data_IF_309679384090
#
_entry.id   IF_309679384090
#
_cell.length_a   1.000
_cell.length_b   1.000
_cell.length_c   1.000
_cell.angle_alpha   90.00
_cell.angle_beta   90.00
_cell.angle_gamma   90.00
#
_symmetry.space_group_name_H-M   'P 1'
#
loop_
_entity.id
_entity.type
_entity.pdbx_description
1 polymer ?
2 polymer ?
3 polymer ?
4 water ?
#
# COMPACT_ATOMS: atom_id res chain seq x y z
N UNK A 3 4.93 -9.98 -12.25
CA UNK A 3 4.26 -11.22 -11.91
C UNK A 3 2.75 -11.04 -11.85
N UNK A 4 2.02 -11.86 -12.61
CA UNK A 4 0.55 -11.81 -12.61
C UNK A 4 -0.04 -12.79 -11.59
N UNK A 5 -1.05 -12.31 -10.86
CA UNK A 5 -1.66 -13.07 -9.77
C UNK A 5 -2.99 -12.44 -9.39
N UNK A 6 -3.93 -13.24 -8.89
CA UNK A 6 -5.19 -12.69 -8.40
C UNK A 6 -5.02 -11.92 -7.08
N UNK A 7 -4.08 -12.38 -6.24
CA UNK A 7 -3.85 -11.75 -4.95
C UNK A 7 -2.39 -11.82 -4.63
N UNK A 8 -1.88 -10.76 -3.99
CA UNK A 8 -0.49 -10.67 -3.61
C UNK A 8 -0.43 -10.34 -2.13
N UNK A 9 0.44 -11.02 -1.40
CA UNK A 9 0.62 -10.73 0.01
C UNK A 9 2.09 -10.63 0.34
N UNK A 10 2.40 -9.90 1.40
CA UNK A 10 3.74 -9.88 1.95
C UNK A 10 3.65 -10.32 3.39
N UNK A 11 4.32 -11.43 3.70
CA UNK A 11 4.27 -12.00 5.01
C UNK A 11 5.69 -12.19 5.53
N UNK A 12 6.42 -11.13 5.84
CA UNK A 12 5.88 -9.79 5.82
C UNK A 12 6.84 -8.87 5.09
N UNK A 13 6.62 -7.57 5.26
CA UNK A 13 7.56 -6.57 4.80
C UNK A 13 8.46 -6.26 5.99
N UNK A 14 9.75 -6.56 5.84
CA UNK A 14 10.72 -6.28 6.91
C UNK A 14 11.59 -5.13 6.44
N UNK A 15 11.70 -4.10 7.26
CA UNK A 15 12.53 -2.96 6.93
C UNK A 15 13.44 -2.68 8.10
N UNK A 16 14.69 -2.38 7.81
CA UNK A 16 15.61 -1.85 8.81
C UNK A 16 16.54 -0.86 8.12
N UNK A 17 16.82 0.26 8.79
CA UNK A 17 17.70 1.28 8.21
C UNK A 17 18.60 1.89 9.27
N UNK A 18 19.75 2.38 8.84
CA UNK A 18 20.78 2.87 9.75
C UNK A 18 20.34 4.16 10.40
N UNK A 19 19.60 4.98 9.66
CA UNK A 19 19.14 6.24 10.22
C UNK A 19 18.14 6.02 11.34
N UNK A 20 18.52 6.44 12.54
CA UNK A 20 17.76 6.18 13.74
C UNK A 20 18.63 5.48 14.78
N UNK A 21 18.90 4.18 14.57
CA UNK A 21 18.32 3.40 13.48
C UNK A 21 16.86 3.06 13.78
N UNK A 22 16.19 2.39 12.86
CA UNK A 22 14.80 2.04 13.04
C UNK A 22 14.40 0.93 12.10
N UNK A 23 13.40 0.17 12.53
CA UNK A 23 12.87 -0.92 11.73
C UNK A 23 11.37 -0.78 11.65
N UNK A 24 10.75 -1.67 10.88
CA UNK A 24 9.30 -1.69 10.73
C UNK A 24 9.00 -3.11 10.31
N UNK A 25 8.00 -3.72 10.93
CA UNK A 25 7.53 -5.04 10.53
C UNK A 25 6.02 -4.96 10.29
N UNK A 26 5.59 -5.31 9.07
CA UNK A 26 4.19 -5.31 8.71
C UNK A 26 3.86 -6.53 7.86
N UNK A 27 2.57 -6.90 7.83
CA UNK A 27 2.05 -7.78 6.79
C UNK A 27 1.07 -6.96 5.94
N UNK A 28 1.10 -7.21 4.63
CA UNK A 28 0.21 -6.56 3.67
C UNK A 28 -0.54 -7.62 2.91
N UNK A 29 -1.83 -7.39 2.66
CA UNK A 29 -2.54 -8.27 1.74
C UNK A 29 -3.20 -7.41 0.68
N UNK A 30 -2.87 -7.69 -0.58
CA UNK A 30 -3.35 -6.88 -1.70
C UNK A 30 -3.08 -5.40 -1.52
N UNK A 31 -1.91 -5.07 -1.00
CA UNK A 31 -1.49 -3.68 -0.91
C UNK A 31 -1.98 -2.92 0.31
N UNK A 32 -2.77 -3.56 1.16
CA UNK A 32 -3.21 -2.89 2.39
C UNK A 32 -2.53 -3.51 3.61
N UNK A 33 -2.36 -2.70 4.64
CA UNK A 33 -1.65 -3.11 5.85
C UNK A 33 -2.56 -3.93 6.75
N UNK A 34 -2.18 -5.18 7.02
CA UNK A 34 -2.94 -6.02 7.95
C UNK A 34 -2.63 -5.69 9.40
N UNK A 35 -1.35 -5.65 9.74
CA UNK A 35 -0.92 -5.23 11.07
C UNK A 35 0.51 -4.75 11.00
N UNK A 36 0.96 -4.11 12.06
CA UNK A 36 2.36 -3.82 12.21
C UNK A 36 2.74 -4.21 13.62
N UNK A 37 4.02 -4.49 13.84
CA UNK A 37 4.48 -4.76 15.18
C UNK A 37 5.19 -3.51 15.67
N UNK A 38 4.74 -3.02 16.81
CA UNK A 38 5.41 -1.92 17.46
C UNK A 38 6.62 -2.54 18.14
N UNK A 39 7.79 -2.35 17.54
CA UNK A 39 9.00 -3.03 17.97
C UNK A 39 9.41 -2.59 19.38
N UNK A 40 9.30 -1.30 19.65
CA UNK A 40 9.63 -0.76 20.97
C UNK A 40 8.77 -1.30 22.09
N UNK A 41 7.48 -1.54 21.82
CA UNK A 41 6.57 -2.04 22.85
C UNK A 41 6.32 -3.56 22.77
N UNK A 42 6.88 -4.20 21.74
CA UNK A 42 6.65 -5.64 21.50
C UNK A 42 5.16 -5.93 21.49
N UNK A 43 4.44 -5.30 20.58
CA UNK A 43 3.00 -5.40 20.56
C UNK A 43 2.51 -5.38 19.13
N UNK A 44 1.66 -6.33 18.79
CA UNK A 44 1.06 -6.38 17.46
C UNK A 44 -0.12 -5.43 17.40
N UNK A 45 -0.19 -4.61 16.36
CA UNK A 45 -1.29 -3.67 16.20
C UNK A 45 -2.03 -3.92 14.90
N UNK A 46 -3.25 -4.46 15.01
CA UNK A 46 -4.06 -4.76 13.83
C UNK A 46 -4.65 -3.49 13.22
N UNK A 47 -4.70 -3.45 11.88
CA UNK A 47 -5.13 -2.23 11.16
C UNK A 47 -6.47 -2.43 10.49
N UNK A 48 -7.13 -3.53 10.81
CA UNK A 48 -8.45 -3.84 10.29
C UNK A 48 -9.17 -4.65 11.36
N UNK A 49 -10.30 -4.11 11.87
CA UNK A 49 -11.04 -4.66 13.00
C UNK A 49 -11.27 -6.17 12.95
N UNK A 50 -11.72 -6.69 11.80
CA UNK A 50 -12.02 -8.10 11.69
C UNK A 50 -10.79 -8.98 11.99
N UNK A 51 -9.59 -8.40 11.90
CA UNK A 51 -8.35 -9.16 12.08
C UNK A 51 -7.95 -9.31 13.53
N UNK A 52 -8.59 -8.55 14.41
CA UNK A 52 -8.28 -8.57 15.85
C UNK A 52 -8.54 -9.91 16.50
N UNK A 53 -9.25 -10.79 15.79
CA UNK A 53 -9.49 -12.14 16.28
C UNK A 53 -8.23 -13.02 16.14
N UNK A 54 -7.22 -12.52 15.45
CA UNK A 54 -6.03 -13.33 15.19
C UNK A 54 -4.94 -13.03 16.22
N UNK A 55 -3.94 -13.92 16.28
CA UNK A 55 -2.78 -13.70 17.15
C UNK A 55 -1.48 -13.76 16.35
N UNK A 56 -0.67 -12.72 16.47
CA UNK A 56 0.68 -12.76 15.93
C UNK A 56 1.69 -12.36 16.99
N UNK A 57 2.54 -13.28 17.39
CA UNK A 57 3.52 -13.04 18.45
C UNK A 57 4.62 -12.05 18.01
N UNK A 58 4.66 -10.86 18.65
CA UNK A 58 5.62 -9.81 18.30
C UNK A 58 7.08 -10.30 18.32
N UNK A 59 7.37 -11.33 19.09
CA UNK A 59 8.72 -11.89 19.20
C UNK A 59 9.25 -12.37 17.85
N UNK A 60 8.35 -12.89 17.02
CA UNK A 60 8.71 -13.35 15.69
C UNK A 60 9.26 -12.22 14.83
N UNK A 61 8.69 -11.03 15.00
CA UNK A 61 9.15 -9.87 14.24
C UNK A 61 10.48 -9.35 14.78
N UNK A 62 10.65 -9.40 16.10
CA UNK A 62 11.89 -8.95 16.73
C UNK A 62 13.07 -9.79 16.22
N UNK A 63 12.84 -11.09 16.09
CA UNK A 63 13.84 -12.02 15.61
C UNK A 63 14.25 -11.73 14.17
N UNK A 64 13.26 -11.49 13.31
CA UNK A 64 13.51 -11.14 11.91
C UNK A 64 14.23 -9.80 11.77
N UNK A 65 13.80 -8.79 12.52
CA UNK A 65 14.45 -7.47 12.46
C UNK A 65 15.91 -7.53 12.93
N UNK A 66 16.19 -8.31 13.97
CA UNK A 66 17.56 -8.57 14.39
C UNK A 66 18.41 -9.17 13.25
N UNK A 67 17.86 -10.13 12.51
CA UNK A 67 18.60 -10.64 11.34
C UNK A 67 18.91 -9.54 10.31
N UNK A 68 17.93 -8.70 10.00
CA UNK A 68 18.11 -7.60 9.04
C UNK A 68 19.20 -6.64 9.48
N UNK A 69 19.20 -6.29 10.75
CA UNK A 69 20.23 -5.39 11.29
C UNK A 69 21.65 -5.97 11.05
N UNK A 70 21.79 -7.27 11.27
CA UNK A 70 23.06 -7.97 11.05
C UNK A 70 23.43 -7.97 9.56
N UNK A 71 22.46 -8.25 8.69
CA UNK A 71 22.69 -8.21 7.23
C UNK A 71 23.04 -6.83 6.68
N UNK A 72 22.32 -5.81 7.13
CA UNK A 72 22.57 -4.44 6.69
C UNK A 72 24.02 -4.05 6.93
N UNK A 73 24.53 -4.36 8.11
CA UNK A 73 25.90 -3.98 8.44
C UNK A 73 26.95 -4.75 7.64
N UNK A 74 26.61 -5.98 7.25
CA UNK A 74 27.48 -6.75 6.38
C UNK A 74 27.55 -6.12 5.01
N UNK A 75 26.42 -5.60 4.55
CA UNK A 75 26.29 -5.11 3.19
C UNK A 75 26.86 -3.72 2.99
N UNK A 76 26.76 -2.87 4.01
CA UNK A 76 27.32 -1.53 3.94
C UNK A 76 28.78 -1.56 3.47
N UNK A 77 29.60 -2.38 4.12
CA UNK A 77 31.01 -2.48 3.74
C UNK A 77 31.20 -3.07 2.35
N UNK A 78 30.53 -4.18 2.07
CA UNK A 78 30.72 -4.88 0.80
C UNK A 78 30.30 -4.02 -0.38
N UNK A 79 29.39 -3.08 -0.13
CA UNK A 79 28.93 -2.17 -1.16
C UNK A 79 29.81 -0.93 -1.27
N UNK A 80 30.94 -0.94 -0.57
CA UNK A 80 31.80 0.24 -0.45
C UNK A 80 31.02 1.45 0.07
N UNK A 81 30.21 1.21 1.10
CA UNK A 81 29.38 2.24 1.73
C UNK A 81 28.47 2.99 0.75
N UNK A 82 27.83 2.25 -0.16
CA UNK A 82 26.87 2.84 -1.09
C UNK A 82 25.59 3.19 -0.35
N UNK A 83 25.36 4.49 -0.14
CA UNK A 83 24.21 4.96 0.62
C UNK A 83 22.97 5.04 -0.26
N UNK A 84 21.80 5.13 0.37
CA UNK A 84 20.54 5.29 -0.33
C UNK A 84 20.52 6.56 -1.18
N UNK A 85 19.88 6.49 -2.34
CA UNK A 85 19.64 7.66 -3.17
C UNK A 85 18.36 8.33 -2.72
N UNK A 86 18.38 9.65 -2.52
CA UNK A 86 17.18 10.38 -2.14
C UNK A 86 16.26 10.62 -3.34
N UNK A 87 15.09 9.98 -3.34
CA UNK A 87 14.09 10.17 -4.40
C UNK A 87 13.24 11.41 -4.14
N UNK A 88 12.56 11.89 -5.18
CA UNK A 88 11.59 12.96 -5.00
C UNK A 88 10.22 12.35 -4.74
N UNK A 89 9.66 12.55 -3.54
CA UNK A 89 8.34 11.93 -3.30
C UNK A 89 7.28 12.73 -4.03
N UNK A 90 6.16 12.10 -4.37
CA UNK A 90 5.04 12.78 -5.01
C UNK A 90 3.88 12.85 -4.02
N UNK A 91 3.31 14.05 -3.87
CA UNK A 91 2.33 14.31 -2.84
C UNK A 91 0.99 14.67 -3.47
N UNK A 92 -0.06 14.00 -3.01
CA UNK A 92 -1.41 14.24 -3.50
C UNK A 92 -2.36 14.36 -2.30
N UNK A 93 -3.24 15.36 -2.32
CA UNK A 93 -4.18 15.58 -1.23
C UNK A 93 -5.61 15.53 -1.74
N UNK A 94 -6.45 14.71 -1.12
CA UNK A 94 -7.84 14.58 -1.56
C UNK A 94 -8.76 14.18 -0.40
N UNK A 95 -10.07 14.35 -0.58
CA UNK A 95 -11.02 13.96 0.46
C UNK A 95 -11.43 12.49 0.31
N UNK A 96 -11.84 11.86 1.40
CA UNK A 96 -12.33 10.48 1.34
C UNK A 96 -13.66 10.38 0.59
N UNK A 97 -14.57 11.31 0.87
CA UNK A 97 -15.89 11.30 0.26
C UNK A 97 -16.17 12.67 -0.31
N UNK A 98 -17.19 12.78 -1.19
CA UNK A 98 -17.54 14.12 -1.70
C UNK A 98 -17.79 15.08 -0.55
N UNK A 99 -17.42 16.33 -0.76
CA UNK A 99 -17.50 17.33 0.28
C UNK A 99 -18.90 17.94 0.32
N UNK A 100 -19.59 17.76 1.45
CA UNK A 100 -20.75 18.60 1.75
C UNK A 100 -20.49 19.29 3.10
N UNK A 101 -20.69 20.60 3.14
CA UNK A 101 -20.35 21.39 4.32
C UNK A 101 -21.17 20.92 5.53
N UNK A 102 -20.49 20.74 6.67
CA UNK A 102 -21.17 20.27 7.87
C UNK A 102 -21.45 18.77 7.91
N UNK A 103 -20.84 18.01 7.00
CA UNK A 103 -20.83 16.55 7.07
C UNK A 103 -19.39 16.09 7.24
N UNK A 104 -19.10 15.33 8.30
CA UNK A 104 -17.74 14.92 8.60
C UNK A 104 -17.07 14.20 7.44
N UNK A 105 -15.78 14.45 7.25
CA UNK A 105 -15.03 13.91 6.12
C UNK A 105 -13.62 13.69 6.62
N UNK A 106 -12.78 13.09 5.79
CA UNK A 106 -11.39 12.88 6.11
C UNK A 106 -10.55 13.40 4.95
N UNK A 107 -9.57 14.26 5.23
CA UNK A 107 -8.56 14.62 4.24
C UNK A 107 -7.47 13.58 4.21
N UNK A 108 -7.04 13.23 2.99
CA UNK A 108 -6.04 12.21 2.81
C UNK A 108 -4.84 12.79 2.09
N UNK A 109 -3.66 12.60 2.65
CA UNK A 109 -2.47 13.07 1.99
C UNK A 109 -1.59 11.89 1.64
N UNK A 110 -1.51 11.60 0.34
CA UNK A 110 -0.74 10.46 -0.16
C UNK A 110 0.65 10.90 -0.55
N UNK A 111 1.65 10.34 0.12
CA UNK A 111 3.03 10.66 -0.20
C UNK A 111 3.59 9.40 -0.82
N UNK A 112 3.92 9.48 -2.09
CA UNK A 112 4.27 8.29 -2.86
C UNK A 112 5.73 8.41 -3.28
N UNK A 113 6.29 7.33 -3.81
CA UNK A 113 7.68 7.31 -4.28
C UNK A 113 8.66 7.79 -3.21
N UNK A 114 8.49 7.29 -2.00
CA UNK A 114 9.34 7.68 -0.89
C UNK A 114 10.57 6.77 -0.82
N UNK A 115 11.76 7.35 -0.98
CA UNK A 115 12.97 6.65 -0.64
C UNK A 115 14.07 7.64 -0.36
N UNK A 116 14.81 7.43 0.74
CA UNK A 116 14.63 6.41 1.77
C UNK A 116 13.37 6.67 2.63
N UNK A 117 12.91 5.64 3.38
CA UNK A 117 11.69 5.75 4.19
C UNK A 117 11.90 6.55 5.47
N UNK A 118 12.21 7.83 5.31
CA UNK A 118 12.28 8.78 6.41
C UNK A 118 11.54 10.00 5.88
N UNK A 119 10.52 10.44 6.60
CA UNK A 119 9.69 11.53 6.10
C UNK A 119 8.89 12.18 7.23
N UNK A 120 8.66 13.48 7.13
CA UNK A 120 7.78 14.16 8.07
C UNK A 120 6.55 14.71 7.35
N UNK A 121 5.39 14.15 7.68
CA UNK A 121 4.13 14.59 7.10
C UNK A 121 3.29 15.32 8.15
N UNK A 122 3.07 16.61 7.96
CA UNK A 122 2.27 17.39 8.90
C UNK A 122 1.09 18.08 8.20
N UNK A 123 0.15 18.55 9.01
CA UNK A 123 -1.03 19.22 8.49
C UNK A 123 -1.10 20.65 8.99
N UNK A 124 -1.44 21.56 8.10
CA UNK A 124 -1.63 22.94 8.50
C UNK A 124 -3.10 23.31 8.29
N UNK A 125 -3.75 23.79 9.34
CA UNK A 125 -5.13 24.28 9.25
C UNK A 125 -5.08 25.79 9.35
N UNK A 126 -5.27 26.46 8.21
CA UNK A 126 -5.19 27.91 8.13
C UNK A 126 -3.82 28.48 8.54
N UNK A 127 -2.76 27.86 8.02
CA UNK A 127 -1.41 28.38 8.22
C UNK A 127 -0.69 27.89 9.45
N UNK A 128 -1.43 27.44 10.44
CA UNK A 128 -0.82 26.93 11.67
C UNK A 128 -0.95 25.42 11.77
N UNK A 129 0.10 24.78 12.29
CA UNK A 129 0.12 23.33 12.43
C UNK A 129 -1.00 22.84 13.34
N UNK A 130 -1.57 21.68 12.99
CA UNK A 130 -2.52 21.01 13.86
C UNK A 130 -2.14 19.54 13.96
N UNK A 131 -2.50 18.91 15.08
CA UNK A 131 -2.12 17.53 15.33
C UNK A 131 -3.29 16.70 15.83
N UNK A 132 -4.38 17.35 16.23
CA UNK A 132 -5.58 16.63 16.62
C UNK A 132 -6.30 16.11 15.38
N UNK A 133 -6.72 14.84 15.44
CA UNK A 133 -7.42 14.21 14.34
C UNK A 133 -6.46 13.76 13.25
N UNK A 134 -5.18 13.73 13.58
CA UNK A 134 -4.15 13.31 12.62
C UNK A 134 -3.67 11.91 12.94
N UNK A 135 -3.50 11.09 11.90
CA UNK A 135 -2.95 9.76 12.04
C UNK A 135 -2.36 9.38 10.69
N UNK A 136 -1.70 8.23 10.62
CA UNK A 136 -1.04 7.82 9.40
C UNK A 136 -0.80 6.32 9.37
N UNK A 137 -0.63 5.80 8.16
CA UNK A 137 -0.28 4.41 7.95
C UNK A 137 1.19 4.22 8.26
N UNK A 138 1.65 2.98 8.25
CA UNK A 138 3.08 2.72 8.24
C UNK A 138 3.60 3.02 6.83
N UNK A 139 4.90 2.82 6.62
CA UNK A 139 5.41 2.87 5.25
C UNK A 139 4.95 1.62 4.52
N UNK A 140 4.20 1.81 3.44
CA UNK A 140 3.70 0.68 2.66
C UNK A 140 4.63 0.44 1.48
N UNK A 141 4.85 -0.83 1.14
CA UNK A 141 5.87 -1.20 0.18
C UNK A 141 5.37 -1.04 -1.24
N UNK A 142 6.31 -0.89 -2.18
CA UNK A 142 5.95 -0.90 -3.59
C UNK A 142 6.91 -1.84 -4.30
N UNK A 143 6.55 -2.26 -5.52
CA UNK A 143 7.30 -3.27 -6.22
C UNK A 143 8.67 -2.78 -6.68
N UNK A 144 8.82 -1.45 -6.85
CA UNK A 144 10.14 -0.90 -7.16
C UNK A 144 10.98 -0.67 -5.91
N UNK A 145 10.46 -1.14 -4.76
CA UNK A 145 11.19 -1.10 -3.48
C UNK A 145 11.31 0.28 -2.87
N UNK A 146 10.56 1.24 -3.41
CA UNK A 146 10.37 2.48 -2.69
C UNK A 146 9.16 2.29 -1.78
N UNK A 147 8.67 3.36 -1.17
CA UNK A 147 7.52 3.22 -0.27
C UNK A 147 6.49 4.31 -0.52
N UNK A 148 5.29 4.10 0.00
CA UNK A 148 4.36 5.19 0.16
C UNK A 148 3.78 5.22 1.57
N UNK A 149 3.28 6.38 1.98
CA UNK A 149 2.67 6.56 3.28
C UNK A 149 1.50 7.52 3.16
N UNK A 150 0.46 7.27 3.93
CA UNK A 150 -0.73 8.09 3.86
C UNK A 150 -0.99 8.70 5.20
N UNK A 151 -1.23 10.00 5.23
CA UNK A 151 -1.62 10.68 6.43
C UNK A 151 -3.07 11.11 6.33
N UNK A 152 -3.72 11.20 7.49
CA UNK A 152 -5.15 11.55 7.55
C UNK A 152 -5.41 12.69 8.51
N UNK A 153 -6.43 13.48 8.20
CA UNK A 153 -6.90 14.56 9.05
C UNK A 153 -8.41 14.54 9.05
N UNK A 154 -9.02 14.28 10.20
CA UNK A 154 -10.47 14.30 10.30
C UNK A 154 -10.91 15.75 10.36
N UNK A 155 -12.00 16.10 9.68
CA UNK A 155 -12.45 17.48 9.66
C UNK A 155 -13.95 17.61 9.41
N UNK A 156 -14.44 18.83 9.58
CA UNK A 156 -15.77 19.21 9.11
C UNK A 156 -15.61 20.29 8.06
N UNK A 157 -15.84 19.94 6.78
CA UNK A 157 -15.66 20.91 5.70
C UNK A 157 -16.51 22.17 5.90
N UNK A 158 -15.90 23.32 5.66
CA UNK A 158 -16.56 24.61 5.78
C UNK A 158 -15.87 25.57 4.85
N UNK A 159 -16.61 26.57 4.37
CA UNK A 159 -16.05 27.52 3.40
C UNK A 159 -14.86 28.29 3.99
N UNK A 160 -14.88 28.46 5.32
CA UNK A 160 -13.91 29.31 6.01
C UNK A 160 -12.62 28.60 6.41
N UNK A 161 -12.48 27.34 6.02
CA UNK A 161 -11.30 26.55 6.41
C UNK A 161 -10.61 25.84 5.23
N UNK A 162 -9.31 26.07 5.10
CA UNK A 162 -8.49 25.37 4.11
C UNK A 162 -7.24 24.78 4.76
N UNK A 163 -6.70 23.76 4.13
CA UNK A 163 -5.63 22.99 4.73
C UNK A 163 -4.47 22.80 3.78
N UNK A 164 -3.30 22.50 4.36
CA UNK A 164 -2.17 22.06 3.58
C UNK A 164 -1.56 20.82 4.19
N UNK A 165 -1.15 19.91 3.32
CA UNK A 165 -0.32 18.80 3.73
C UNK A 165 1.11 19.23 3.50
N UNK A 166 1.91 19.19 4.57
CA UNK A 166 3.30 19.63 4.52
C UNK A 166 4.19 18.40 4.57
N UNK A 167 5.06 18.25 3.58
CA UNK A 167 5.90 17.07 3.49
C UNK A 167 7.39 17.41 3.51
N UNK A 168 8.10 16.80 4.46
CA UNK A 168 9.53 16.98 4.58
C UNK A 168 10.28 15.71 4.23
N UNK A 169 11.25 15.85 3.32
CA UNK A 169 11.99 14.71 2.83
C UNK A 169 13.28 15.22 2.21
N UNK A 170 14.35 14.43 2.33
CA UNK A 170 15.67 14.84 1.87
C UNK A 170 15.77 14.99 0.35
N UNK A 171 14.88 14.33 -0.39
CA UNK A 171 14.85 14.47 -1.83
C UNK A 171 14.21 15.78 -2.32
N UNK A 172 13.78 16.62 -1.38
CA UNK A 172 13.14 17.90 -1.70
C UNK A 172 14.04 19.07 -1.32
N UNK A 173 14.04 20.11 -2.15
CA UNK A 173 14.77 21.34 -1.86
C UNK A 173 14.22 22.00 -0.61
N UNK A 174 12.90 21.95 -0.48
CA UNK A 174 12.18 22.65 0.57
C UNK A 174 10.93 21.84 0.84
N UNK A 175 10.39 21.96 2.06
CA UNK A 175 9.14 21.28 2.38
C UNK A 175 8.06 21.57 1.33
N UNK A 176 7.55 20.49 0.73
CA UNK A 176 6.50 20.59 -0.26
C UNK A 176 5.16 20.82 0.42
N UNK A 177 4.39 21.78 -0.09
CA UNK A 177 3.10 22.09 0.50
C UNK A 177 1.99 21.84 -0.49
N UNK A 178 1.12 20.88 -0.18
CA UNK A 178 -0.03 20.59 -1.03
C UNK A 178 -1.31 21.15 -0.41
N UNK A 179 -2.02 21.98 -1.17
CA UNK A 179 -3.16 22.70 -0.63
C UNK A 179 -4.50 22.04 -0.93
N UNK A 180 -5.47 22.23 -0.03
CA UNK A 180 -6.82 21.73 -0.26
C UNK A 180 -7.88 22.73 0.22
N UNK A 181 -8.94 22.88 -0.57
CA UNK A 181 -10.07 23.73 -0.21
C UNK A 181 -11.40 23.05 -0.57
N UNK A 182 -12.48 23.36 0.19
CA UNK A 182 -13.79 22.76 -0.09
C UNK A 182 -14.56 23.46 -1.20
N UNK B 3 22.31 16.92 3.98
CA UNK B 3 21.55 15.68 3.84
C UNK B 3 22.32 14.49 4.40
N UNK B 4 21.80 13.91 5.51
CA UNK B 4 22.46 12.79 6.18
C UNK B 4 22.30 11.51 5.38
N UNK B 5 23.26 10.60 5.50
CA UNK B 5 23.21 9.39 4.72
C UNK B 5 22.44 8.29 5.45
N UNK B 6 21.83 7.41 4.65
CA UNK B 6 21.00 6.35 5.19
C UNK B 6 21.35 5.10 4.42
N UNK B 7 21.47 3.97 5.12
CA UNK B 7 21.66 2.69 4.47
C UNK B 7 20.44 1.85 4.83
N UNK B 8 19.80 1.28 3.81
CA UNK B 8 18.50 0.65 3.97
C UNK B 8 18.55 -0.85 3.61
N UNK B 9 17.87 -1.68 4.41
CA UNK B 9 17.78 -3.10 4.09
C UNK B 9 16.32 -3.54 4.17
N UNK B 10 15.89 -4.32 3.19
CA UNK B 10 14.50 -4.75 3.15
C UNK B 10 14.46 -6.25 2.93
N UNK B 11 13.55 -6.93 3.60
CA UNK B 11 13.30 -8.33 3.31
C UNK B 11 11.79 -8.49 3.15
N UNK B 12 11.36 -9.00 1.99
CA UNK B 12 9.95 -9.16 1.71
C UNK B 12 9.59 -10.62 1.47
N UNK B 13 8.62 -11.13 2.22
CA UNK B 13 8.21 -12.52 2.06
C UNK B 13 6.91 -12.59 1.30
N UNK B 14 7.00 -12.69 -0.02
CA UNK B 14 5.83 -12.50 -0.85
C UNK B 14 5.20 -13.78 -1.38
N UNK B 15 3.88 -13.75 -1.49
CA UNK B 15 3.10 -14.87 -1.99
C UNK B 15 2.23 -14.32 -3.10
N UNK B 16 2.17 -15.03 -4.22
CA UNK B 16 1.33 -14.66 -5.35
C UNK B 16 0.30 -15.76 -5.57
N UNK B 17 -0.97 -15.43 -5.37
CA UNK B 17 -2.07 -16.39 -5.45
C UNK B 17 -2.86 -16.26 -6.73
N UNK B 18 -3.12 -17.38 -7.39
CA UNK B 18 -4.00 -17.37 -8.54
C UNK B 18 -5.03 -18.49 -8.39
N UNK B 19 -6.30 -18.16 -8.63
CA UNK B 19 -7.42 -19.10 -8.52
C UNK B 19 -7.44 -19.81 -7.17
N UNK B 20 -7.69 -19.06 -6.11
CA UNK B 20 -7.55 -19.58 -4.76
C UNK B 20 -6.10 -19.98 -4.51
N UNK B 21 -5.91 -21.15 -3.91
CA UNK B 21 -4.57 -21.67 -3.68
C UNK B 21 -4.22 -22.74 -4.72
N UNK B 22 -4.90 -22.73 -5.86
CA UNK B 22 -4.58 -23.69 -6.93
C UNK B 22 -3.18 -23.46 -7.44
N UNK B 23 -2.85 -22.19 -7.65
CA UNK B 23 -1.52 -21.80 -8.10
C UNK B 23 -0.96 -20.77 -7.13
N UNK B 24 0.11 -21.14 -6.45
CA UNK B 24 0.74 -20.27 -5.48
C UNK B 24 2.26 -20.18 -5.71
N UNK B 25 2.75 -18.96 -5.79
CA UNK B 25 4.16 -18.76 -6.04
C UNK B 25 4.71 -17.93 -4.91
N UNK B 26 5.78 -18.39 -4.29
CA UNK B 26 6.44 -17.67 -3.21
C UNK B 26 7.72 -17.07 -3.75
N UNK B 27 7.92 -15.78 -3.50
CA UNK B 27 9.18 -15.13 -3.79
C UNK B 27 9.60 -14.32 -2.56
N UNK B 28 10.67 -14.75 -1.89
CA UNK B 28 11.24 -13.90 -0.86
C UNK B 28 12.38 -13.06 -1.46
N UNK B 29 12.38 -11.75 -1.18
CA UNK B 29 13.35 -10.84 -1.77
C UNK B 29 14.20 -10.15 -0.71
N UNK B 30 15.52 -10.18 -0.89
CA UNK B 30 16.41 -9.43 -0.01
C UNK B 30 16.90 -8.23 -0.81
N UNK B 31 16.76 -7.05 -0.23
CA UNK B 31 16.94 -5.82 -0.98
C UNK B 31 17.85 -4.84 -0.25
N UNK B 32 18.97 -4.48 -0.88
CA UNK B 32 19.86 -3.48 -0.32
C UNK B 32 19.57 -2.12 -0.91
N UNK B 33 19.21 -1.16 -0.05
CA UNK B 33 18.69 0.12 -0.49
C UNK B 33 17.48 -0.13 -1.37
N UNK B 34 17.63 -0.04 -2.70
CA UNK B 34 16.51 -0.35 -3.59
C UNK B 34 16.86 -1.43 -4.58
N UNK B 35 18.00 -2.05 -4.35
CA UNK B 35 18.54 -3.02 -5.26
C UNK B 35 18.23 -4.40 -4.70
N UNK B 36 17.41 -5.16 -5.42
CA UNK B 36 17.17 -6.52 -4.99
C UNK B 36 18.49 -7.25 -5.27
N UNK B 37 18.99 -7.99 -4.28
CA UNK B 37 20.30 -8.62 -4.43
C UNK B 37 20.25 -10.14 -4.38
N UNK B 38 19.25 -10.68 -3.71
CA UNK B 38 19.04 -12.14 -3.68
C UNK B 38 17.56 -12.41 -3.61
N UNK B 39 17.12 -13.52 -4.20
CA UNK B 39 15.75 -13.94 -3.96
C UNK B 39 15.59 -15.45 -3.98
N UNK B 40 14.58 -15.94 -3.27
CA UNK B 40 14.19 -17.33 -3.38
C UNK B 40 12.84 -17.34 -4.08
N UNK B 41 12.79 -17.94 -5.25
CA UNK B 41 11.55 -18.06 -6.00
C UNK B 41 11.16 -19.55 -6.00
N UNK B 42 9.99 -19.86 -5.45
CA UNK B 42 9.57 -21.26 -5.34
C UNK B 42 9.50 -21.95 -6.69
N UNK B 43 9.28 -21.17 -7.76
CA UNK B 43 9.30 -21.73 -9.12
C UNK B 43 10.69 -22.26 -9.51
N UNK B 44 11.74 -21.63 -8.99
CA UNK B 44 13.13 -22.02 -9.25
C UNK B 44 13.60 -23.06 -8.24
N UNK B 45 13.28 -22.86 -6.97
CA UNK B 45 13.54 -23.88 -5.97
C UNK B 45 14.89 -23.78 -5.28
N UNK B 46 15.63 -22.71 -5.57
CA UNK B 46 16.84 -22.40 -4.81
C UNK B 46 17.04 -20.90 -4.78
N UNK B 47 17.94 -20.44 -3.92
CA UNK B 47 18.27 -19.04 -3.90
C UNK B 47 19.06 -18.69 -5.13
N UNK B 48 18.81 -17.51 -5.68
CA UNK B 48 19.57 -17.02 -6.82
C UNK B 48 19.96 -15.59 -6.53
N UNK B 49 21.25 -15.32 -6.66
CA UNK B 49 21.76 -13.98 -6.50
C UNK B 49 21.25 -13.16 -7.69
N UNK B 50 20.93 -11.90 -7.46
CA UNK B 50 20.40 -11.05 -8.52
C UNK B 50 21.51 -10.11 -8.96
N UNK B 51 22.37 -9.73 -8.01
CA UNK B 51 23.55 -8.94 -8.30
C UNK B 51 24.74 -9.51 -7.55
N UNK B 52 25.94 -9.04 -7.87
CA UNK B 52 27.16 -9.55 -7.26
C UNK B 52 27.13 -9.41 -5.74
N UNK B 53 26.46 -8.38 -5.25
CA UNK B 53 26.36 -8.10 -3.82
C UNK B 53 25.73 -9.25 -3.04
N UNK B 54 24.84 -9.98 -3.70
CA UNK B 54 24.08 -11.00 -3.02
C UNK B 54 24.62 -12.38 -3.32
N UNK B 55 25.69 -12.45 -4.11
CA UNK B 55 26.24 -13.76 -4.47
C UNK B 55 26.71 -14.61 -3.28
N UNK B 56 27.44 -14.02 -2.31
CA UNK B 56 27.88 -14.93 -1.24
C UNK B 56 26.73 -15.40 -0.34
N UNK B 57 25.70 -14.57 -0.20
CA UNK B 57 24.51 -14.96 0.56
C UNK B 57 23.85 -16.16 -0.10
N UNK B 58 23.57 -16.04 -1.38
CA UNK B 58 22.90 -17.11 -2.13
C UNK B 58 23.70 -18.41 -2.06
N UNK B 59 24.99 -18.31 -2.32
CA UNK B 59 25.89 -19.46 -2.26
C UNK B 59 25.82 -20.10 -0.88
N UNK B 60 25.93 -19.27 0.16
CA UNK B 60 25.94 -19.77 1.52
C UNK B 60 24.60 -20.39 1.88
N UNK B 61 23.52 -19.69 1.56
CA UNK B 61 22.18 -20.19 1.90
C UNK B 61 21.86 -21.51 1.19
N UNK B 62 22.21 -21.59 -0.09
CA UNK B 62 21.96 -22.80 -0.86
C UNK B 62 22.72 -24.02 -0.37
N UNK B 63 23.87 -23.77 0.27
CA UNK B 63 24.72 -24.86 0.74
C UNK B 63 24.15 -25.50 2.00
N UNK B 64 23.19 -24.84 2.65
CA UNK B 64 22.55 -25.43 3.82
C UNK B 64 21.26 -26.15 3.44
N UNK B 65 21.31 -27.48 3.41
CA UNK B 65 20.20 -28.27 2.89
C UNK B 65 18.89 -28.11 3.67
N UNK B 66 19.02 -27.87 4.97
CA UNK B 66 17.87 -27.69 5.85
C UNK B 66 17.18 -26.35 5.65
N UNK B 67 17.98 -25.29 5.47
CA UNK B 67 17.45 -23.98 5.11
C UNK B 67 16.66 -24.10 3.80
N UNK B 68 17.28 -24.73 2.81
CA UNK B 68 16.65 -25.00 1.52
C UNK B 68 15.33 -25.77 1.61
N UNK B 69 15.32 -26.84 2.39
CA UNK B 69 14.10 -27.64 2.54
C UNK B 69 12.97 -26.84 3.19
N UNK B 70 13.34 -25.95 4.10
CA UNK B 70 12.37 -25.09 4.76
C UNK B 70 11.80 -24.03 3.82
N UNK B 71 12.65 -23.47 2.95
CA UNK B 71 12.19 -22.50 1.97
C UNK B 71 11.26 -23.14 0.96
N UNK B 72 11.60 -24.36 0.57
CA UNK B 72 10.79 -25.10 -0.39
C UNK B 72 9.42 -25.48 0.17
N UNK B 73 9.34 -25.67 1.48
CA UNK B 73 8.06 -25.98 2.10
C UNK B 73 7.28 -24.70 2.49
N UNK B 74 7.91 -23.53 2.37
CA UNK B 74 7.28 -22.31 2.83
C UNK B 74 6.00 -21.97 2.05
N UNK B 75 5.94 -22.37 0.79
CA UNK B 75 4.74 -22.09 -0.01
C UNK B 75 3.48 -22.73 0.61
N UNK B 76 3.65 -23.91 1.20
CA UNK B 76 2.54 -24.57 1.88
C UNK B 76 2.43 -24.12 3.34
N UNK B 77 3.55 -24.04 4.04
CA UNK B 77 3.56 -23.69 5.45
C UNK B 77 3.14 -22.25 5.70
N UNK B 78 3.56 -21.35 4.83
CA UNK B 78 3.26 -19.94 5.03
C UNK B 78 2.12 -19.45 4.14
N UNK B 79 2.33 -19.51 2.82
CA UNK B 79 1.38 -18.93 1.87
C UNK B 79 0.02 -19.59 1.91
N UNK B 80 -0.05 -20.90 1.72
CA UNK B 80 -1.34 -21.60 1.71
C UNK B 80 -1.99 -21.54 3.08
N UNK B 81 -1.18 -21.55 4.13
CA UNK B 81 -1.73 -21.46 5.47
C UNK B 81 -2.41 -20.10 5.73
N UNK B 82 -1.70 -19.01 5.48
CA UNK B 82 -2.27 -17.69 5.70
C UNK B 82 -3.48 -17.40 4.82
N UNK B 83 -3.48 -17.95 3.60
CA UNK B 83 -4.63 -17.74 2.71
C UNK B 83 -5.93 -18.24 3.33
N UNK B 84 -5.84 -19.25 4.19
CA UNK B 84 -7.02 -19.78 4.89
C UNK B 84 -7.58 -18.73 5.85
N UNK B 85 -6.69 -17.94 6.45
CA UNK B 85 -7.12 -16.82 7.28
C UNK B 85 -7.73 -15.71 6.42
N UNK B 86 -7.11 -15.42 5.28
CA UNK B 86 -7.65 -14.40 4.37
C UNK B 86 -9.06 -14.76 3.91
N UNK B 87 -9.29 -16.04 3.63
CA UNK B 87 -10.61 -16.52 3.19
C UNK B 87 -11.71 -16.18 4.18
N UNK B 88 -11.40 -16.21 5.48
CA UNK B 88 -12.41 -15.91 6.50
C UNK B 88 -12.53 -14.40 6.75
N UNK B 89 -11.62 -13.61 6.21
CA UNK B 89 -11.56 -12.19 6.60
C UNK B 89 -11.45 -11.21 5.44
N UNK B 90 -10.25 -11.04 4.91
CA UNK B 90 -10.03 -10.04 3.89
C UNK B 90 -10.83 -10.33 2.62
N UNK B 91 -10.89 -11.60 2.24
CA UNK B 91 -11.57 -11.99 1.00
C UNK B 91 -13.10 -11.96 1.13
N UNK B 92 -13.62 -11.82 2.34
CA UNK B 92 -15.07 -11.69 2.52
C UNK B 92 -15.50 -10.25 2.73
N UNK B 93 -14.56 -9.37 3.01
CA UNK B 93 -14.87 -7.95 3.16
C UNK B 93 -15.59 -7.39 1.92
N UNK B 94 -16.76 -6.77 2.16
CA UNK B 94 -17.54 -6.12 1.10
C UNK B 94 -17.94 -4.75 1.58
N UNK B 95 -17.47 -3.70 0.90
CA UNK B 95 -17.93 -2.36 1.21
C UNK B 95 -18.51 -1.71 -0.05
N UNK B 96 -19.77 -1.29 0.03
CA UNK B 96 -20.53 -0.77 -1.12
C UNK B 96 -20.19 0.68 -1.47
N UNK B 97 -19.86 0.92 -2.74
CA UNK B 97 -19.50 2.25 -3.25
C UNK B 97 -20.65 3.26 -3.15
N UNK B 98 -20.31 4.53 -2.92
CA UNK B 98 -21.26 5.60 -3.07
C UNK B 98 -20.98 6.25 -4.42
N UNK B 99 -22.03 6.60 -5.18
CA UNK B 99 -21.86 7.16 -6.52
C UNK B 99 -22.48 8.56 -6.61
N UNK B 100 -21.69 9.52 -7.06
CA UNK B 100 -22.10 10.92 -7.10
C UNK B 100 -21.67 11.56 -8.41
N UNK B 101 -22.54 12.34 -9.02
CA UNK B 101 -22.20 13.02 -10.26
C UNK B 101 -22.10 14.52 -10.03
N UNK B 102 -20.99 15.12 -10.45
CA UNK B 102 -20.81 16.57 -10.35
C UNK B 102 -20.09 17.11 -11.56
N UNK B 103 -20.60 18.20 -12.12
CA UNK B 103 -19.88 18.90 -13.20
C UNK B 103 -18.61 19.56 -12.66
N UNK B 104 -17.54 19.56 -13.45
CA UNK B 104 -16.37 20.37 -13.16
C UNK B 104 -16.48 21.72 -13.87
N UNK B 113 -17.88 20.96 -21.67
CA UNK B 113 -17.85 20.79 -20.21
C UNK B 113 -17.41 19.37 -19.81
N UNK B 114 -17.28 19.15 -18.51
CA UNK B 114 -16.70 17.92 -17.99
C UNK B 114 -17.56 17.40 -16.85
N UNK B 115 -18.03 16.18 -16.98
CA UNK B 115 -18.85 15.58 -15.95
C UNK B 115 -17.95 14.63 -15.17
N UNK B 116 -18.01 14.69 -13.84
CA UNK B 116 -17.24 13.78 -13.00
C UNK B 116 -18.15 12.83 -12.21
N UNK B 117 -17.96 11.53 -12.40
CA UNK B 117 -18.59 10.55 -11.54
C UNK B 117 -17.60 10.08 -10.46
N UNK B 118 -17.88 10.42 -9.20
CA UNK B 118 -17.05 9.97 -8.10
C UNK B 118 -17.61 8.70 -7.50
N UNK B 119 -16.78 7.67 -7.41
CA UNK B 119 -17.20 6.41 -6.84
C UNK B 119 -16.29 6.18 -5.64
N UNK B 120 -16.85 6.30 -4.45
CA UNK B 120 -16.02 6.39 -3.27
C UNK B 120 -16.32 5.29 -2.26
N UNK B 121 -15.31 4.95 -1.45
CA UNK B 121 -15.47 4.05 -0.32
C UNK B 121 -15.95 2.64 -0.68
N UNK B 122 -15.20 1.96 -1.53
CA UNK B 122 -15.52 0.58 -1.84
C UNK B 122 -14.36 -0.39 -1.57
N UNK B 123 -14.72 -1.66 -1.48
CA UNK B 123 -13.79 -2.77 -1.32
C UNK B 123 -14.56 -4.05 -1.67
N UNK B 124 -13.94 -4.94 -2.45
CA UNK B 124 -12.55 -4.84 -2.93
C UNK B 124 -12.34 -3.97 -4.16
N UNK B 125 -11.19 -4.20 -4.79
CA UNK B 125 -10.69 -3.34 -5.85
C UNK B 125 -11.43 -3.50 -7.16
N UNK B 126 -11.97 -4.70 -7.41
CA UNK B 126 -12.61 -5.00 -8.68
C UNK B 126 -13.85 -4.13 -8.85
N UNK B 127 -13.86 -3.30 -9.89
CA UNK B 127 -14.99 -2.42 -10.10
C UNK B 127 -15.06 -2.03 -11.57
N UNK B 128 -16.26 -1.73 -12.06
CA UNK B 128 -16.42 -1.26 -13.41
C UNK B 128 -17.35 -0.05 -13.44
N UNK B 129 -16.82 1.07 -13.92
CA UNK B 129 -17.61 2.28 -14.05
C UNK B 129 -17.78 2.61 -15.52
N UNK B 130 -19.02 2.83 -15.95
CA UNK B 130 -19.31 3.20 -17.34
C UNK B 130 -20.16 4.47 -17.42
N UNK B 131 -19.88 5.29 -18.43
CA UNK B 131 -20.71 6.44 -18.71
C UNK B 131 -21.60 6.14 -19.92
N UNK B 132 -22.86 6.56 -19.83
CA UNK B 132 -23.79 6.47 -20.95
C UNK B 132 -24.31 7.85 -21.28
N UNK B 133 -24.46 8.12 -22.57
CA UNK B 133 -25.24 9.27 -23.01
C UNK B 133 -26.51 8.73 -23.64
N UNK B 134 -27.65 9.12 -23.08
CA UNK B 134 -28.91 8.49 -23.46
C UNK B 134 -28.77 6.96 -23.36
N UNK B 135 -29.14 6.21 -24.38
CA UNK B 135 -29.00 4.76 -24.26
C UNK B 135 -27.62 4.15 -24.63
N UNK B 136 -26.64 4.99 -24.98
CA UNK B 136 -25.37 4.48 -25.52
C UNK B 136 -24.14 4.77 -24.67
N UNK B 137 -23.26 3.77 -24.56
CA UNK B 137 -22.05 3.94 -23.77
C UNK B 137 -21.08 4.93 -24.42
N UNK B 138 -20.52 5.79 -23.58
CA UNK B 138 -19.45 6.69 -23.98
C UNK B 138 -18.11 6.11 -23.54
N UNK B 139 -17.16 6.04 -24.47
CA UNK B 139 -15.79 5.63 -24.15
C UNK B 139 -14.78 6.62 -24.74
N UNK B 140 -15.08 7.12 -25.94
CA UNK B 140 -14.21 8.06 -26.64
C UNK B 140 -13.79 9.23 -25.74
N UNK B 141 -14.77 9.83 -25.05
CA UNK B 141 -14.50 11.01 -24.25
C UNK B 141 -14.46 10.76 -22.77
N UNK B 142 -14.00 9.57 -22.37
CA UNK B 142 -13.98 9.17 -20.98
C UNK B 142 -12.56 8.92 -20.52
N UNK B 143 -12.19 9.43 -19.35
CA UNK B 143 -10.92 9.05 -18.74
C UNK B 143 -11.18 8.78 -17.28
N UNK B 144 -10.52 7.76 -16.73
CA UNK B 144 -10.76 7.39 -15.34
C UNK B 144 -9.42 7.53 -14.61
N UNK B 145 -9.44 7.97 -13.37
CA UNK B 145 -8.20 7.90 -12.58
C UNK B 145 -7.82 6.43 -12.43
N UNK B 146 -6.56 6.15 -12.05
CA UNK B 146 -6.36 4.77 -11.57
C UNK B 146 -7.11 4.60 -10.25
N UNK B 147 -7.21 3.37 -9.78
CA UNK B 147 -7.73 3.11 -8.44
C UNK B 147 -6.96 3.94 -7.42
N UNK B 148 -7.68 4.63 -6.55
CA UNK B 148 -7.04 5.40 -5.51
C UNK B 148 -7.21 4.67 -4.20
N UNK B 149 -6.10 4.35 -3.56
CA UNK B 149 -6.11 3.58 -2.34
C UNK B 149 -6.21 4.56 -1.18
N UNK B 150 -7.27 4.44 -0.36
CA UNK B 150 -7.46 5.34 0.77
C UNK B 150 -6.55 4.97 1.93
N UNK B 151 -6.09 3.72 1.97
CA UNK B 151 -5.17 3.29 3.01
C UNK B 151 -5.86 2.65 4.20
N UNK B 152 -7.19 2.71 4.22
CA UNK B 152 -7.97 2.13 5.31
C UNK B 152 -8.85 1.00 4.78
N UNK B 153 -8.37 0.31 3.76
CA UNK B 153 -9.07 -0.84 3.19
C UNK B 153 -10.35 -0.43 2.48
N UNK B 154 -10.32 0.75 1.89
CA UNK B 154 -11.32 1.19 0.91
C UNK B 154 -10.59 1.88 -0.23
N UNK B 155 -11.28 1.96 -1.35
CA UNK B 155 -10.76 2.60 -2.55
C UNK B 155 -11.74 3.69 -2.95
N UNK B 156 -11.31 4.57 -3.85
CA UNK B 156 -12.24 5.38 -4.60
C UNK B 156 -11.69 5.51 -6.00
N UNK B 157 -12.51 6.01 -6.92
CA UNK B 157 -12.10 6.21 -8.30
C UNK B 157 -12.93 7.36 -8.89
N UNK B 158 -12.31 8.18 -9.74
CA UNK B 158 -13.01 9.28 -10.39
C UNK B 158 -13.06 9.01 -11.89
N UNK B 159 -14.24 9.09 -12.48
CA UNK B 159 -14.37 8.78 -13.89
C UNK B 159 -14.99 9.98 -14.59
N UNK B 160 -14.27 10.53 -15.56
CA UNK B 160 -14.64 11.82 -16.11
C UNK B 160 -15.11 11.73 -17.55
N UNK B 161 -16.09 12.54 -17.89
CA UNK B 161 -16.70 12.50 -19.22
C UNK B 161 -16.69 13.88 -19.85
N UNK B 162 -16.10 13.99 -21.03
CA UNK B 162 -16.10 15.24 -21.77
C UNK B 162 -17.37 15.25 -22.60
N UNK B 163 -18.18 16.28 -22.45
CA UNK B 163 -19.43 16.30 -23.19
C UNK B 163 -19.75 17.66 -23.81
N UNK B 164 -20.60 17.60 -24.82
CA UNK B 164 -21.19 18.79 -25.43
C UNK B 164 -22.68 18.57 -25.28
N UNK B 165 -23.28 19.12 -24.21
CA UNK B 165 -24.65 18.69 -23.90
C UNK B 165 -25.66 19.34 -24.85
N UNK B 166 -26.42 18.50 -25.53
CA UNK B 166 -27.50 18.97 -26.37
C UNK B 166 -28.80 18.92 -25.59
N UNK B 167 -29.85 19.51 -26.13
CA UNK B 167 -31.15 19.49 -25.47
C UNK B 167 -31.66 18.07 -25.30
N UNK B 168 -32.06 17.73 -24.08
CA UNK B 168 -32.67 16.43 -23.82
C UNK B 168 -31.69 15.33 -23.52
N UNK B 169 -30.40 15.63 -23.57
CA UNK B 169 -29.40 14.62 -23.25
C UNK B 169 -29.51 14.19 -21.78
N UNK B 170 -29.43 12.89 -21.56
CA UNK B 170 -29.44 12.34 -20.23
C UNK B 170 -28.15 11.52 -20.08
N UNK B 171 -27.32 11.89 -19.09
CA UNK B 171 -26.08 11.19 -18.84
C UNK B 171 -26.23 10.25 -17.66
N UNK B 172 -25.74 9.03 -17.81
CA UNK B 172 -25.84 8.03 -16.75
C UNK B 172 -24.47 7.44 -16.40
N UNK B 173 -24.14 7.49 -15.11
CA UNK B 173 -22.95 6.84 -14.61
C UNK B 173 -23.38 5.49 -14.01
N UNK B 174 -22.79 4.41 -14.50
CA UNK B 174 -23.23 3.03 -14.25
C UNK B 174 -22.10 2.29 -13.51
N UNK B 175 -22.40 1.71 -12.34
CA UNK B 175 -21.35 1.14 -11.51
C UNK B 175 -21.60 -0.32 -11.12
N UNK B 176 -20.68 -1.20 -11.53
CA UNK B 176 -20.73 -2.62 -11.16
C UNK B 176 -19.59 -2.95 -10.21
N UNK B 177 -19.90 -3.71 -9.16
CA UNK B 177 -18.95 -4.01 -8.10
C UNK B 177 -19.44 -5.28 -7.39
N UNK B 178 -18.51 -6.11 -6.87
CA UNK B 178 -18.92 -7.38 -6.26
C UNK B 178 -19.78 -7.23 -4.99
N UNK B 179 -19.83 -6.04 -4.41
CA UNK B 179 -20.64 -5.79 -3.22
C UNK B 179 -22.12 -5.52 -3.55
N UNK B 180 -22.43 -5.32 -4.83
CA UNK B 180 -23.79 -5.04 -5.29
C UNK B 180 -24.39 -6.24 -6.03
N UNK B 181 -25.69 -6.47 -5.87
CA UNK B 181 -26.40 -7.48 -6.64
C UNK B 181 -26.81 -6.95 -8.01
N UNK B 182 -26.96 -5.64 -8.11
CA UNK B 182 -27.31 -5.00 -9.36
C UNK B 182 -26.50 -3.73 -9.50
N UNK B 183 -26.36 -3.22 -10.74
CA UNK B 183 -25.58 -1.99 -10.92
C UNK B 183 -26.23 -0.79 -10.24
N UNK B 184 -25.40 0.12 -9.74
CA UNK B 184 -25.86 1.42 -9.31
C UNK B 184 -25.84 2.36 -10.52
N UNK B 185 -26.90 3.13 -10.67
CA UNK B 185 -27.11 4.05 -11.78
C UNK B 185 -27.46 5.42 -11.20
N UNK B 186 -26.71 6.45 -11.58
CA UNK B 186 -27.04 7.83 -11.22
C UNK B 186 -27.12 8.66 -12.50
N UNK B 187 -28.14 9.51 -12.59
CA UNK B 187 -28.39 10.33 -13.80
C UNK B 187 -28.09 11.81 -13.62
N UNK B 188 -27.89 12.52 -14.73
CA UNK B 188 -27.61 13.95 -14.72
C UNK B 188 -28.06 14.57 -16.04
N UNK B 189 -28.77 15.70 -15.97
CA UNK B 189 -29.25 16.44 -17.16
C UNK B 189 -28.75 17.89 -17.14
N UNK B 190 -28.33 18.41 -18.28
CA UNK B 190 -27.95 19.83 -18.38
C UNK B 190 -29.13 20.76 -18.06
N UNK C 1 -6.36 -22.48 12.04
CA UNK C 1 -5.59 -21.63 12.94
C UNK C 1 -6.10 -20.20 12.95
N UNK C 2 -5.84 -19.52 14.05
CA UNK C 2 -6.07 -18.09 14.18
C UNK C 2 -4.70 -17.41 14.22
N UNK C 3 -3.73 -18.00 13.54
CA UNK C 3 -2.33 -17.58 13.63
C UNK C 3 -1.67 -17.40 12.27
N UNK C 4 -1.40 -16.14 11.87
CA UNK C 4 -0.64 -15.90 10.64
C UNK C 4 0.81 -16.34 10.81
N UNK C 5 1.38 -16.97 9.80
CA UNK C 5 2.79 -17.35 9.86
C UNK C 5 3.61 -16.35 9.05
N UNK C 6 4.92 -16.37 9.23
CA UNK C 6 5.77 -15.42 8.51
C UNK C 6 6.95 -16.12 7.86
N UNK C 7 7.57 -15.47 6.90
CA UNK C 7 8.81 -15.98 6.31
C UNK C 7 10.00 -15.45 7.10
N UNK C 8 10.92 -16.35 7.41
CA UNK C 8 12.04 -15.97 8.25
C UNK C 8 13.20 -15.44 7.44
N UNK C 9 13.71 -14.28 7.83
CA UNK C 9 14.95 -13.76 7.28
C UNK C 9 16.09 -14.68 7.70
N UNK C 10 17.07 -14.85 6.81
CA UNK C 10 18.25 -15.66 7.09
C UNK C 10 19.46 -14.74 7.27
N UNK C 11 20.35 -15.10 8.20
CA UNK C 11 21.58 -14.31 8.40
C UNK C 11 22.61 -14.60 7.33
N UNK C 12 23.29 -13.56 6.85
CA UNK C 12 24.42 -13.76 5.95
C UNK C 12 25.69 -14.06 6.75
#
# INVERSE_FOLDING_TARGET
>A
EDIVADHVASYGVNLYQSYGPSGQYTHEFDGDEQFYVDLGRKETVWCLPVLRQFRFDPQFALTNIAVLKHNLNSLIKRSNSTAATNEVPEVTVFSKSPVTLGQPNILICLVDNIFPPVVNITWLSNGHSVTEGVSETSFLSKSDHSFFKISYLTLLPSAEESYDCKVEHWGLDKPLLKHWEPEIPAPMSELTEVDIEGR
>B
RDSPEDFVYQFKGMCYFTNGTERVRLVSRSIYNREEIVRFDSDVGEFRAVTLLGLPAAEYWNSQKDILERKRAAVDRVCRHNYQLELRTTLQRRVEPTVTISPSRTEALNHHNLLVCSVTDFYPAQIKVRWFRNDQEETAGVVSTPLIRNGDWTFQILVMLEMTPQRGDVYTCHVEHPSLQSPITVEWRAQSESAQSKVDIEGR
>C
MATPLLMQALPMGAL
#
